data_IF_718905924005
#
_entry.id   IF_718905924005
#
_cell.length_a   1.000
_cell.length_b   1.000
_cell.length_c   1.000
_cell.angle_alpha   90.00
_cell.angle_beta   90.00
_cell.angle_gamma   90.00
#
_symmetry.space_group_name_H-M   'P 1'
#
loop_
_entity.id
_entity.type
_entity.pdbx_description
1 polymer ?
#
# COMPACT_ATOMS: atom_id res chain seq x y z
N UNK A 1 22.09 -3.71 26.50
CA UNK A 1 20.64 -3.79 26.90
C UNK A 1 20.01 -4.72 25.77
N UNK A 2 19.47 -5.97 26.03
CA UNK A 2 18.77 -6.55 24.62
C UNK A 2 17.83 -5.57 24.30
N UNK A 3 18.14 -5.37 22.86
CA UNK A 3 17.01 -4.49 22.02
C UNK A 3 15.94 -5.31 22.36
N UNK A 4 14.50 -4.68 22.15
CA UNK A 4 13.34 -5.51 22.49
C UNK A 4 13.03 -5.95 20.76
N UNK A 5 12.77 -7.73 20.51
CA UNK A 5 12.41 -7.66 19.37
C UNK A 5 11.26 -7.56 19.08
N UNK A 6 10.91 -6.73 18.06
CA UNK A 6 9.57 -6.23 17.58
C UNK A 6 8.89 -7.68 17.02
N UNK A 7 8.43 -8.08 16.93
CA UNK A 7 7.53 -9.62 16.64
C UNK A 7 5.99 -9.37 16.45
N UNK A 8 6.20 -9.13 14.87
CA UNK A 8 5.49 -8.98 13.96
C UNK A 8 4.24 -10.24 14.02
N UNK A 9 2.95 -9.61 14.37
CA UNK A 9 1.98 -11.09 14.33
C UNK A 9 1.91 -11.86 12.95
N UNK A 10 2.07 -11.16 11.70
CA UNK A 10 1.65 -11.49 10.55
C UNK A 10 2.76 -10.49 9.65
N UNK A 11 2.88 -11.53 8.19
CA UNK A 11 3.83 -10.66 7.70
C UNK A 11 3.05 -9.27 6.96
N UNK A 12 2.15 -9.26 6.80
CA UNK A 12 1.30 -8.11 6.33
C UNK A 12 1.76 -6.86 6.77
N UNK A 13 1.80 -6.93 8.04
CA UNK A 13 2.24 -5.62 9.10
C UNK A 13 3.83 -4.85 8.48
N UNK A 14 4.99 -6.09 8.22
CA UNK A 14 5.63 -5.41 7.37
C UNK A 14 5.91 -5.29 5.96
N UNK A 15 4.79 -6.05 5.21
CA UNK A 15 4.45 -5.62 4.05
C UNK A 15 4.00 -4.38 4.11
N UNK A 16 2.95 -3.96 4.98
CA UNK A 16 2.35 -2.87 4.96
C UNK A 16 3.66 -1.46 4.98
N UNK A 17 4.34 -1.14 6.20
CA UNK A 17 5.12 -0.24 6.61
C UNK A 17 5.96 -0.59 6.20
N UNK A 18 6.88 -1.64 4.86
CA UNK A 18 8.29 -1.40 3.69
C UNK A 18 7.06 -0.50 2.50
N UNK A 19 5.90 -1.25 2.32
CA UNK A 19 4.99 -0.02 1.12
C UNK A 19 5.34 1.55 1.45
N UNK A 20 4.72 1.75 2.62
CA UNK A 20 4.22 3.06 3.21
C UNK A 20 6.08 3.25 3.07
N UNK A 21 6.98 3.16 3.93
CA UNK A 21 8.24 3.37 3.56
C UNK A 21 8.28 3.83 2.31
N UNK A 22 8.24 2.96 1.23
CA UNK A 22 8.93 3.47 -0.30
C UNK A 22 8.32 4.18 -1.04
N UNK A 23 6.71 4.41 -0.40
CA UNK A 23 5.84 5.57 -1.29
C UNK A 23 6.37 7.08 -0.77
N UNK A 24 6.77 7.03 0.62
CA UNK A 24 7.51 7.82 1.48
C UNK A 24 8.52 8.56 0.67
N UNK A 25 10.13 7.51 0.36
CA UNK A 25 11.04 7.88 0.21
C UNK A 25 10.73 7.68 -1.63
N UNK A 26 9.73 7.19 -2.09
CA UNK A 26 9.65 7.47 -3.53
C UNK A 26 10.72 5.81 -4.30
N UNK A 27 10.41 4.66 -3.31
CA UNK A 27 11.29 3.71 -4.02
C UNK A 27 10.17 3.25 -5.15
N UNK A 28 10.60 3.27 -6.69
CA UNK A 28 9.66 2.55 -7.50
C UNK A 28 9.63 0.86 -6.99
N UNK A 29 11.16 0.72 -6.92
CA UNK A 29 11.03 -0.85 -7.20
C UNK A 29 10.51 -1.35 -5.70
N UNK A 30 10.98 -1.04 -4.50
CA UNK A 30 10.00 -1.48 -3.76
C UNK A 30 8.68 -1.34 -3.33
N UNK A 31 8.32 -0.11 -4.13
CA UNK A 31 6.80 -0.25 -4.15
C UNK A 31 6.01 -1.29 -5.16
N UNK A 32 6.52 -1.20 -6.53
CA UNK A 32 6.41 -2.50 -6.81
C UNK A 32 6.00 -3.64 -6.64
N UNK A 33 7.53 -3.94 -5.87
CA UNK A 33 7.73 -5.43 -5.23
C UNK A 33 6.61 -5.89 -4.27
N UNK A 34 5.93 -4.79 -3.68
CA UNK A 34 4.68 -4.75 -2.91
C UNK A 34 3.40 -5.47 -3.31
N UNK A 35 3.01 -5.20 -4.39
CA UNK A 35 2.11 -4.72 -5.38
C UNK A 35 1.60 -6.48 -5.82
N UNK A 36 0.15 -7.12 -5.88
CA UNK A 36 -0.23 -7.79 -6.53
C UNK A 36 -0.08 -7.56 -7.81
N UNK A 37 -0.04 -8.63 -8.65
CA UNK A 37 -0.52 -9.32 -10.20
C UNK A 37 -1.44 -8.34 -10.45
N UNK A 38 -2.59 -8.33 -10.08
CA UNK A 38 -3.95 -7.39 -10.50
C UNK A 38 -3.52 -6.44 -10.26
N UNK A 39 -2.76 -5.97 -9.09
CA UNK A 39 -2.39 -4.47 -8.82
C UNK A 39 -1.50 -3.93 -10.17
N UNK A 40 -0.58 -4.66 -10.11
CA UNK A 40 0.60 -4.18 -11.43
C UNK A 40 0.09 -4.25 -12.84
N UNK A 41 -0.99 -5.33 -13.35
CA UNK A 41 -1.68 -5.35 -14.73
C UNK A 41 -2.37 -4.25 -14.94
N UNK A 42 -3.25 -3.98 -13.43
CA UNK A 42 -4.07 -3.00 -13.39
C UNK A 42 -2.88 -1.42 -13.84
N UNK A 43 -1.89 -1.33 -12.98
CA UNK A 43 -0.81 -0.13 -13.66
C UNK A 43 -0.47 0.07 -15.30
N UNK A 44 0.15 -1.64 -15.15
CA UNK A 44 0.40 -1.06 -16.54
C UNK A 44 -0.56 -0.84 -17.64
N UNK A 45 -1.65 -1.28 -17.45
CA UNK A 45 -2.80 -0.98 -18.42
C UNK A 45 -3.18 0.96 -18.24
N UNK A 46 -2.90 1.52 -17.03
CA UNK A 46 -3.22 2.88 -17.05
C UNK A 46 -1.92 3.38 -17.79
N UNK A 47 -1.05 3.15 -17.37
CA UNK A 47 0.06 3.68 -18.17
C UNK A 47 0.32 3.33 -19.87
N UNK A 48 -0.25 1.92 -20.46
CA UNK A 48 -0.41 2.25 -21.65
C UNK A 48 -1.25 3.04 -22.36
N UNK A 49 -2.83 3.46 -21.63
CA UNK A 49 -3.31 4.05 -21.96
C UNK A 49 -3.34 5.64 -22.02
N UNK A 50 -2.01 6.18 -21.13
CA UNK A 50 -1.92 7.34 -20.70
C UNK A 50 -0.89 7.61 -22.12
N UNK A 51 0.35 6.63 -22.11
CA UNK A 51 1.52 6.64 -23.19
C UNK A 51 0.90 6.48 -24.32
N UNK A 52 -0.28 6.52 -24.67
CA UNK A 52 -0.75 5.76 -25.90
C UNK A 52 -0.17 4.59 -26.59
N UNK A 53 0.50 4.01 -26.14
CA UNK A 53 1.23 2.72 -26.41
C UNK A 53 0.43 1.00 -26.39
N UNK A 54 0.35 0.24 -27.08
CA UNK A 54 -0.19 -0.93 -26.80
C UNK A 54 0.08 -1.68 -25.90
N UNK A 55 -0.91 -2.52 -25.43
CA UNK A 55 -0.58 -2.91 -23.86
C UNK A 55 0.93 -4.11 -23.93
N UNK A 56 0.79 -5.27 -24.88
CA UNK A 56 2.19 -5.68 -25.12
C UNK A 56 2.99 -5.57 -24.80
N UNK A 57 3.47 -4.04 -25.44
CA UNK A 57 4.65 -2.81 -24.97
C UNK A 57 5.07 -2.27 -23.68
N UNK A 58 3.37 -2.27 -22.65
CA UNK A 58 3.39 -1.54 -21.29
C UNK A 58 3.49 -2.50 -20.17
N UNK A 59 3.48 -4.14 -20.79
CA UNK A 59 3.41 -4.98 -19.97
C UNK A 59 4.94 -5.68 -19.95
N UNK A 60 4.99 -5.94 -18.84
CA UNK A 60 5.84 -6.67 -18.57
C UNK A 60 7.03 -5.96 -17.73
N UNK A 61 7.00 -4.93 -17.06
CA UNK A 61 7.48 -4.06 -16.56
C UNK A 61 8.59 -4.59 -15.35
N UNK A 62 9.67 -4.71 -15.41
CA UNK A 62 10.69 -5.49 -14.72
C UNK A 62 10.93 -4.74 -13.08
N UNK A 63 11.12 -5.70 -12.02
CA UNK A 63 11.17 -4.97 -10.43
C UNK A 63 12.45 -4.47 -10.65
N UNK A 64 13.68 -4.74 -11.00
CA UNK A 64 14.72 -4.16 -10.46
C UNK A 64 15.35 -2.96 -10.92
N UNK A 65 14.34 -1.51 -11.19
CA UNK A 65 14.70 -0.17 -11.17
C UNK A 65 15.17 0.05 -12.44
N UNK A 66 15.92 -0.98 -12.84
CA UNK A 66 16.83 -0.91 -14.53
C UNK A 66 15.43 -0.55 -15.11
N UNK A 67 13.85 -0.85 -15.70
CA UNK A 67 13.01 -0.65 -16.63
C UNK A 67 12.96 0.65 -16.64
N UNK A 68 12.86 1.71 -17.28
CA UNK A 68 13.12 3.37 -17.37
C UNK A 68 10.71 3.61 -17.23
N UNK A 69 10.44 2.58 -17.58
CA UNK A 69 9.04 2.81 -17.61
C UNK A 69 8.43 2.75 -16.11
N UNK A 70 9.46 1.65 -15.16
CA UNK A 70 8.99 1.65 -13.80
C UNK A 70 8.24 2.92 -12.63
N UNK A 71 9.20 4.11 -12.81
CA UNK A 71 8.77 5.01 -12.06
C UNK A 71 7.51 5.69 -12.92
N UNK A 72 7.54 5.83 -13.87
CA UNK A 72 6.14 6.53 -14.70
C UNK A 72 5.03 5.59 -14.76
N UNK A 73 5.03 4.07 -14.11
CA UNK A 73 4.38 3.73 -14.20
C UNK A 73 3.46 3.76 -12.58
N UNK A 74 4.66 3.85 -11.92
CA UNK A 74 3.63 3.64 -10.18
C UNK A 74 3.53 5.27 -10.12
N UNK A 75 4.18 6.50 -10.81
CA UNK A 75 4.02 7.75 -9.97
C UNK A 75 2.79 8.20 -9.55
N UNK A 76 1.65 7.80 -10.61
CA UNK A 76 -0.03 8.28 -9.89
C UNK A 76 -0.33 7.55 -8.88
N UNK A 77 0.07 6.10 -8.41
CA UNK A 77 -0.29 5.53 -7.25
C UNK A 77 0.30 6.08 -6.41
N UNK A 78 1.85 6.37 -6.51
CA UNK A 78 2.64 7.25 -5.00
C UNK A 78 1.47 8.69 -5.27
N UNK A 79 1.37 9.40 -5.65
CA UNK A 79 0.47 10.38 -5.92
C UNK A 79 -0.23 10.63 -5.62
N UNK A 80 -1.42 9.57 -5.91
CA UNK A 80 -2.76 9.45 -4.76
C UNK A 80 -2.40 8.68 -3.80
N UNK A 81 -1.60 7.89 -3.37
CA UNK A 81 -1.12 7.77 -1.64
C UNK A 81 -1.10 8.64 -0.89
N UNK A 82 0.16 9.69 -1.51
CA UNK A 82 1.09 10.83 -0.75
C UNK A 82 -0.94 11.77 -0.70
N UNK A 83 -1.40 11.86 -1.76
CA UNK A 83 -2.69 12.79 -1.63
C UNK A 83 -3.74 11.75 -0.40
N UNK A 84 -4.24 10.93 -0.52
CA UNK A 84 -5.12 10.28 0.42
C UNK A 84 -4.72 10.27 1.99
N UNK A 85 -3.58 10.05 2.03
CA UNK A 85 -2.59 10.23 3.54
C UNK A 85 -2.52 11.04 4.39
N UNK A 86 -2.92 12.37 3.28
CA UNK A 86 -2.89 13.70 3.95
C UNK A 86 -1.07 14.42 3.58
N UNK A 87 -0.46 13.90 2.49
CA UNK A 87 0.56 14.25 2.64
C UNK A 87 2.39 13.69 2.36
N UNK A 88 3.05 14.08 2.65
CA UNK A 88 4.26 13.43 2.56
C UNK A 88 4.84 12.80 3.92
N UNK A 89 4.28 14.50 4.88
CA UNK A 89 4.94 14.55 5.99
C UNK A 89 4.32 13.75 6.79
N UNK A 90 3.11 12.79 6.41
CA UNK A 90 2.27 12.38 7.47
C UNK A 90 2.69 10.97 7.50
N UNK A 91 2.98 10.63 6.28
CA UNK A 91 3.66 9.08 6.10
C UNK A 91 4.42 8.60 7.04
N UNK A 92 5.20 8.51 7.56
CA UNK A 92 5.52 7.88 9.12
C UNK A 92 5.05 7.87 9.92
N UNK A 93 4.14 9.06 10.46
CA UNK A 93 2.87 8.91 11.68
C UNK A 93 1.92 7.71 12.04
N UNK A 94 1.68 7.07 10.67
CA UNK A 94 0.77 5.65 11.06
C UNK A 94 1.09 4.80 11.64
N UNK A 95 0.29 4.41 12.47
CA UNK A 95 0.39 3.27 13.12
C UNK A 95 -0.12 2.31 12.22
N UNK A 96 0.41 0.68 12.24
CA UNK A 96 -0.15 -0.16 11.40
C UNK A 96 -0.60 -1.56 12.17
N UNK A 97 -1.45 -1.64 12.64
CA UNK A 97 -2.27 -2.97 13.15
C UNK A 97 -2.02 -4.41 13.23
N UNK A 98 -2.21 -5.40 13.74
CA UNK A 98 -2.44 -6.59 13.53
C UNK A 98 -2.76 -6.60 12.24
N UNK A 99 -2.59 -8.03 11.84
CA UNK A 99 -3.12 -8.44 10.12
C UNK A 99 -4.84 -9.11 10.89
N UNK A 100 -5.54 -8.86 10.04
CA UNK A 100 -7.43 -9.86 10.22
C UNK A 100 -7.10 -10.17 8.89
N UNK A 101 -7.38 -11.55 9.09
CA UNK A 101 -7.33 -12.37 7.91
C UNK A 101 -9.21 -12.56 7.50
N UNK A 102 -9.17 -12.02 6.43
CA UNK A 102 -10.49 -12.15 6.25
C UNK A 102 -11.26 -13.79 5.41
N UNK A 103 -10.16 -14.44 4.95
CA UNK A 103 -9.84 -15.75 4.19
C UNK A 103 -8.50 -16.60 4.47
N UNK A 104 -8.51 -17.60 3.86
CA UNK A 104 -7.18 -18.03 3.56
C UNK A 104 -5.93 -17.59 2.78
N UNK A 105 -6.50 -16.39 1.61
CA UNK A 105 -5.43 -15.66 0.94
C UNK A 105 -6.11 -13.86 0.98
N UNK A 106 -6.97 -13.99 1.54
CA UNK A 106 -7.29 -12.24 1.74
C UNK A 106 -7.09 -12.09 3.54
N UNK A 107 -5.94 -10.81 3.77
CA UNK A 107 -6.22 -10.47 4.76
C UNK A 107 -5.69 -8.85 4.53
N UNK A 108 -5.97 -7.92 6.02
CA UNK A 108 -5.69 -6.34 5.81
C UNK A 108 -5.32 -6.01 7.17
N UNK A 109 -4.49 -4.77 7.26
CA UNK A 109 -4.06 -4.10 8.20
C UNK A 109 -5.09 -2.87 8.80
N UNK A 110 -4.66 -2.37 9.59
CA UNK A 110 -5.40 -0.77 9.60
C UNK A 110 -4.49 0.02 9.67
N UNK A 111 -4.61 1.19 8.85
CA UNK A 111 -3.77 2.44 9.29
C UNK A 111 -4.03 3.42 10.97
N UNK A 112 -3.40 2.93 11.77
CA UNK A 112 -4.07 3.64 12.91
C UNK A 112 -3.53 5.42 12.48
N UNK A 113 -4.71 6.33 13.09
CA UNK A 113 -3.91 7.83 12.92
C UNK A 113 -3.33 7.75 13.77
N UNK A 114 -2.37 9.14 13.11
CA UNK A 114 -0.79 9.25 14.32
C UNK A 114 -1.71 10.12 15.73
N UNK A 115 -0.85 9.15 16.82
CA UNK A 115 -1.67 9.73 18.20
C UNK A 115 -0.46 10.99 18.44
N UNK A 116 0.48 11.30 18.05
CA UNK A 116 1.74 12.12 18.58
C UNK A 116 2.88 11.82 19.98
N UNK A 117 3.35 12.38 20.46
CA UNK A 117 4.31 11.70 21.16
C UNK A 117 3.32 11.81 22.77
N UNK A 118 2.72 12.87 22.93
CA UNK A 118 1.90 12.36 24.08
C UNK A 118 0.14 11.60 24.28
N UNK A 119 0.63 10.24 24.98
CA UNK A 119 -0.28 9.28 24.51
C UNK A 119 -1.20 9.07 25.64
N UNK A 120 -2.24 10.57 25.36
CA UNK A 120 -3.76 10.09 25.99
C UNK A 120 -4.52 10.03 24.59
N UNK A 121 -5.10 8.99 23.92
CA UNK A 121 -5.49 8.75 23.03
C UNK A 121 -7.50 8.58 23.67
N UNK A 122 -8.53 9.43 23.57
CA UNK A 122 -9.62 9.23 23.65
C UNK A 122 -10.03 7.93 22.97
N UNK A 123 -11.31 7.50 22.93
CA UNK A 123 -11.77 6.37 22.30
C UNK A 123 -12.47 6.28 20.61
N UNK A 124 -12.93 7.57 20.24
CA UNK A 124 -12.50 8.51 19.34
C UNK A 124 -11.80 8.46 18.84
N UNK A 125 -9.81 9.25 19.22
CA UNK A 125 -8.82 8.83 18.24
C UNK A 125 -8.62 7.12 18.12
N UNK A 126 -9.28 6.36 18.37
CA UNK A 126 -8.11 5.05 18.41
C UNK A 126 -9.53 4.52 16.84
N UNK A 127 -10.40 5.33 16.21
CA UNK A 127 -10.69 5.03 14.69
C UNK A 127 -9.76 4.73 14.18
N UNK A 128 -9.77 4.06 13.47
CA UNK A 128 -8.54 3.37 11.83
C UNK A 128 -9.42 4.55 10.70
N UNK A 129 -7.95 5.00 10.41
CA UNK A 129 -8.02 6.32 8.98
C UNK A 129 -8.26 5.37 8.13
N UNK A 130 -7.84 4.40 7.47
CA UNK A 130 -7.59 3.90 6.33
C UNK A 130 -7.33 1.80 6.80
N UNK A 131 -7.50 1.36 5.77
CA UNK A 131 -7.09 -0.33 5.55
C UNK A 131 -6.06 -0.35 3.87
N UNK A 132 -5.35 -1.34 4.55
CA UNK A 132 -4.52 -1.91 3.47
C UNK A 132 -4.72 -3.58 3.13
N UNK A 133 -5.01 -3.86 2.33
CA UNK A 133 -5.47 -5.08 1.92
C UNK A 133 -4.57 -5.95 0.87
N UNK A 134 -4.48 -6.92 1.42
CA UNK A 134 -3.45 -7.90 0.46
C UNK A 134 -3.90 -9.16 0.23
N UNK A 135 -3.64 -10.12 -0.89
CA UNK A 135 -3.62 -11.17 -1.40
C UNK A 135 -2.27 -11.90 -1.10
N UNK A 136 -2.50 -13.42 -1.27
CA UNK A 136 -1.15 -14.37 -0.58
C UNK A 136 -1.27 -14.88 -2.14
N UNK A 137 -0.94 -14.54 -2.71
CA UNK A 137 0.35 -15.46 -4.13
C UNK A 137 1.66 -15.23 -4.16
N UNK A 138 1.84 -16.36 -4.94
CA UNK A 138 3.68 -16.50 -4.92
C UNK A 138 4.11 -16.81 -3.45
N UNK A 139 3.21 -17.28 -2.54
CA UNK A 139 3.63 -17.77 -0.88
C UNK A 139 4.45 -16.18 -0.66
N UNK A 140 3.64 -15.00 -1.02
CA UNK A 140 3.93 -14.06 -1.10
C UNK A 140 2.50 -13.00 -0.17
N UNK A 141 2.67 -12.12 0.72
CA UNK A 141 1.47 -11.11 0.85
C UNK A 141 1.73 -9.96 0.38
N UNK A 142 0.81 -9.57 -0.93
CA UNK A 142 0.91 -8.27 -1.15
C UNK A 142 -0.05 -7.62 -1.73
N UNK A 143 -0.08 -6.37 -1.41
CA UNK A 143 -1.19 -5.14 -1.38
C UNK A 143 -2.23 -5.59 -3.02
N UNK A 144 -3.41 -5.33 -2.45
CA UNK A 144 -4.01 -5.33 -3.62
C UNK A 144 -4.94 -4.14 -3.76
N UNK A 145 -5.06 -3.28 -4.56
CA UNK A 145 -5.48 -1.91 -5.07
C UNK A 145 -7.16 -2.21 -5.11
N UNK A 146 -7.77 -3.40 -5.59
CA UNK A 146 -8.73 -3.57 -5.74
C UNK A 146 -9.80 -4.35 -4.07
N UNK A 147 -9.13 -5.27 -3.72
CA UNK A 147 -9.42 -5.33 -3.05
C UNK A 147 -9.61 -4.17 -1.66
N UNK A 148 -8.83 -3.56 -1.39
CA UNK A 148 -8.19 -2.58 -0.69
C UNK A 148 -9.62 -1.42 -1.41
N UNK A 149 -9.96 -1.44 -1.92
CA UNK A 149 -11.05 -0.14 -2.24
C UNK A 149 -12.22 -1.26 -1.96
N UNK A 150 -12.42 -2.53 -2.24
CA UNK A 150 -14.08 -3.04 -1.64
C UNK A 150 -13.84 -3.06 -0.43
N UNK A 151 -12.80 -3.31 0.52
CA UNK A 151 -12.73 -3.52 1.91
C UNK A 151 -12.62 -2.36 2.66
N UNK A 152 -12.35 -1.17 2.10
CA UNK A 152 -12.64 0.51 2.71
C UNK A 152 -13.96 0.96 2.61
N UNK A 153 -14.74 0.45 1.11
CA UNK A 153 -15.93 0.52 1.63
C UNK A 153 -17.04 -0.13 2.58
N UNK A 154 -17.06 -1.51 2.53
CA UNK A 154 -17.58 -1.75 3.77
C UNK A 154 -17.06 -1.98 4.81
N UNK A 155 -16.10 -1.70 5.28
CA UNK A 155 -15.80 -0.78 6.50
C UNK A 155 -15.77 0.88 6.64
N UNK A 156 -16.87 1.42 6.01
CA UNK A 156 -16.88 3.16 5.49
C UNK A 156 -15.89 3.86 5.74
N UNK A 157 -14.58 3.20 5.46
CA UNK A 157 -13.29 3.89 5.59
C UNK A 157 -12.95 4.40 4.25
N UNK A 158 -12.02 5.41 4.32
CA UNK A 158 -10.91 6.52 3.27
C UNK A 158 -10.71 5.36 2.21
N UNK A 159 -10.55 4.97 0.92
CA UNK A 159 -9.57 4.57 0.38
C UNK A 159 -7.87 4.88 0.47
N UNK A 160 -6.97 4.39 1.04
CA UNK A 160 -5.68 5.23 1.43
C UNK A 160 -4.66 5.31 -0.27
N UNK A 161 -5.53 4.47 -1.40
CA UNK A 161 -4.79 5.00 -2.43
C UNK A 161 -5.49 5.48 -3.64
N UNK A 162 -6.46 6.11 -2.88
CA UNK A 162 -7.46 7.65 -4.03
C UNK A 162 -7.82 7.17 -4.83
N UNK A 163 -8.04 7.83 -6.06
CA UNK A 163 -8.59 7.38 -7.15
C UNK A 163 -7.29 7.75 -8.12
N UNK A 164 -7.31 6.75 -8.35
CA UNK A 164 -6.14 6.22 -9.62
C UNK A 164 -6.91 7.03 -10.83
N UNK A 165 -6.60 8.60 -11.11
CA UNK A 165 -7.01 8.91 -12.57
C UNK A 165 -5.85 8.57 -13.62
#
# INVERSE_FOLDING_TARGET
MKSPKIQFEHPTQLAASTFLRAVSENDASAMWEKLSRETRGLLEGLYAARSSVALQHAAGVEPTGLDARLAEVVAPLRASVVAALGGAERMGGFGVSGARLVDRATAYVLLLPDFGEERIATESDWQPSHLLAFVHESREWLLDLGRTAELSADAVLPNPLGVTR
#
